data_IF_934201627026
#
_entry.id   IF_934201627026
#
_cell.length_a   1.000
_cell.length_b   1.000
_cell.length_c   1.000
_cell.angle_alpha   90.00
_cell.angle_beta   90.00
_cell.angle_gamma   90.00
#
_symmetry.space_group_name_H-M   'P 1'
#
loop_
_entity.id
_entity.type
_entity.pdbx_description
1 polymer ?
#
# COMPACT_ATOMS: atom_id res chain seq x y z
N UNK A 1 18.36 14.73 2.04
CA UNK A 1 18.95 14.31 2.88
C UNK A 1 18.38 13.34 3.08
N UNK A 2 18.05 11.80 2.67
CA UNK A 2 17.47 10.71 3.05
C UNK A 2 17.50 10.31 4.57
N UNK A 3 15.77 10.95 5.53
CA UNK A 3 15.91 9.88 7.06
C UNK A 3 14.99 8.94 7.13
N UNK A 4 15.14 7.79 7.54
CA UNK A 4 14.13 6.63 8.11
C UNK A 4 13.87 7.09 9.38
N UNK A 5 12.70 7.32 9.88
CA UNK A 5 11.63 7.71 10.41
C UNK A 5 11.09 6.25 10.96
N UNK A 6 11.58 5.57 11.52
CA UNK A 6 10.65 4.21 12.48
C UNK A 6 10.18 4.83 13.61
N UNK A 7 8.26 4.74 13.27
CA UNK A 7 7.73 5.05 14.11
C UNK A 7 8.29 4.52 15.66
N UNK A 8 8.12 5.00 17.15
CA UNK A 8 8.71 4.77 17.64
C UNK A 8 8.39 3.06 18.36
N UNK A 9 8.93 2.33 18.95
CA UNK A 9 8.87 0.85 19.51
C UNK A 9 8.52 1.12 20.71
N UNK A 10 7.22 1.59 21.69
CA UNK A 10 7.15 1.55 22.97
C UNK A 10 6.53 -0.29 23.24
N UNK A 11 8.20 -0.98 23.72
CA UNK A 11 7.86 -2.34 24.04
C UNK A 11 6.66 -2.66 24.96
N UNK A 12 5.20 -3.00 24.33
CA UNK A 12 4.22 -4.03 24.80
C UNK A 12 4.38 -5.27 24.06
N UNK A 13 4.84 -6.09 25.08
CA UNK A 13 5.13 -7.61 24.99
C UNK A 13 3.50 -7.94 25.25
N UNK A 14 2.75 -7.67 24.09
CA UNK A 14 2.11 -8.58 23.53
C UNK A 14 2.17 -9.46 22.39
N UNK A 15 2.25 -11.15 22.71
CA UNK A 15 2.82 -11.95 22.01
C UNK A 15 1.09 -11.93 20.99
N UNK A 16 1.40 -11.14 20.32
CA UNK A 16 -0.35 -11.38 19.19
C UNK A 16 0.32 -12.47 18.11
N UNK A 17 -0.85 -13.74 18.20
CA UNK A 17 -0.70 -14.50 17.41
C UNK A 17 -1.26 -13.92 16.45
N UNK A 18 -0.28 -13.03 15.49
CA UNK A 18 -0.17 -12.48 14.07
C UNK A 18 -1.39 -13.63 13.39
N UNK A 19 -2.21 -13.90 12.83
CA UNK A 19 -3.15 -14.80 11.79
C UNK A 19 -2.58 -14.76 10.75
N UNK A 20 -1.50 -14.93 10.19
CA UNK A 20 -0.60 -15.62 9.34
C UNK A 20 -1.26 -16.75 9.07
N UNK A 21 -2.47 -16.39 8.23
CA UNK A 21 -3.05 -17.28 7.61
C UNK A 21 -2.64 -18.32 6.59
N UNK A 22 -2.16 -19.27 6.58
CA UNK A 22 -1.22 -19.97 5.84
C UNK A 22 -2.36 -20.32 4.29
N UNK A 23 -1.94 -19.78 2.99
CA UNK A 23 -2.74 -19.68 1.87
C UNK A 23 -4.01 -21.07 2.26
N UNK A 24 -4.81 -21.16 2.15
CA UNK A 24 -6.05 -22.16 1.86
C UNK A 24 -5.70 -22.92 0.40
N UNK A 25 -5.65 -22.04 -0.52
CA UNK A 25 -5.76 -22.79 -1.59
C UNK A 25 -4.22 -21.97 -2.32
N UNK A 26 -3.29 -22.62 -3.02
CA UNK A 26 -2.58 -21.94 -3.80
C UNK A 26 -3.02 -22.91 -5.70
N UNK A 27 -2.94 -21.52 -6.17
CA UNK A 27 -3.09 -21.80 -7.34
C UNK A 27 -1.98 -21.70 -8.47
N UNK A 28 -1.60 -22.38 -9.22
CA UNK A 28 0.06 -22.27 -10.17
C UNK A 28 -0.65 -21.41 -11.03
N UNK A 29 0.18 -20.43 -11.42
CA UNK A 29 -0.55 -19.70 -12.68
C UNK A 29 -0.15 -19.96 -14.32
N UNK A 30 -1.16 -20.47 -15.30
CA UNK A 30 -0.87 -20.75 -16.25
C UNK A 30 -0.57 -19.68 -17.42
N UNK A 31 0.11 -20.13 -18.52
CA UNK A 31 -0.05 -18.72 -19.50
C UNK A 31 -1.34 -18.55 -20.08
N UNK A 32 -1.69 -17.30 -19.85
CA UNK A 32 -3.23 -16.92 -20.45
C UNK A 32 -4.08 -16.59 -19.28
N UNK A 33 -3.90 -17.06 -18.25
CA UNK A 33 -4.81 -16.94 -17.28
C UNK A 33 -5.05 -15.16 -16.89
N UNK A 34 -5.92 -15.14 -16.73
CA UNK A 34 -6.23 -13.75 -15.92
C UNK A 34 -7.05 -13.51 -14.73
N UNK A 35 -6.95 -12.65 -13.55
CA UNK A 35 -7.25 -13.25 -12.57
C UNK A 35 -8.87 -12.96 -12.09
N UNK A 36 -9.51 -12.51 -13.17
CA UNK A 36 -10.90 -12.63 -13.89
C UNK A 36 -11.22 -14.28 -13.84
N UNK A 37 -10.81 -14.92 -15.06
CA UNK A 37 -10.47 -16.00 -15.30
C UNK A 37 -10.57 -17.09 -13.72
N UNK A 38 -9.42 -16.71 -13.13
CA UNK A 38 -9.35 -17.84 -11.70
C UNK A 38 -10.31 -16.90 -10.67
N UNK A 39 -10.74 -16.03 -10.95
CA UNK A 39 -11.84 -15.47 -9.56
C UNK A 39 -13.29 -16.41 -10.52
N UNK A 40 -13.89 -15.97 -11.07
CA UNK A 40 -14.93 -16.88 -12.20
C UNK A 40 -14.92 -18.35 -11.76
N UNK A 41 -13.70 -18.95 -11.86
CA UNK A 41 -13.19 -20.45 -11.77
C UNK A 41 -13.17 -20.99 -10.00
N UNK A 42 -13.13 -20.14 -9.46
CA UNK A 42 -12.63 -20.12 -7.94
C UNK A 42 -14.27 -20.23 -7.16
N UNK A 43 -14.64 -18.67 -7.33
CA UNK A 43 -15.67 -18.43 -6.87
C UNK A 43 -17.17 -18.32 -7.24
N UNK A 44 -17.34 -18.49 -8.87
CA UNK A 44 -18.20 -18.11 -9.79
C UNK A 44 -18.57 -17.01 -9.68
N UNK A 45 -17.37 -16.09 -9.56
CA UNK A 45 -17.56 -14.30 -10.10
C UNK A 45 -16.43 -14.06 -10.03
N UNK A 46 -16.21 -13.74 -11.33
CA UNK A 46 -14.59 -13.10 -11.94
C UNK A 46 -14.55 -11.47 -11.15
N UNK A 47 -15.77 -11.07 -10.05
CA UNK A 47 -15.64 -9.63 -9.43
C UNK A 47 -14.74 -9.95 -8.19
N UNK A 48 -14.51 -11.21 -7.89
CA UNK A 48 -13.63 -11.58 -7.07
C UNK A 48 -12.12 -11.45 -6.91
N UNK A 49 -11.73 -10.88 -8.63
CA UNK A 49 -10.39 -10.97 -8.67
C UNK A 49 -9.74 -9.91 -7.84
N UNK A 50 -10.37 -8.77 -7.34
CA UNK A 50 -9.09 -8.12 -6.23
C UNK A 50 -8.67 -9.07 -4.99
N UNK A 51 -9.76 -9.66 -4.93
CA UNK A 51 -9.40 -10.81 -3.48
C UNK A 51 -8.07 -11.63 -3.71
N UNK A 52 -8.19 -12.17 -4.90
CA UNK A 52 -6.57 -12.87 -5.12
C UNK A 52 -5.72 -11.85 -5.47
N UNK A 53 -5.80 -11.12 -5.60
CA UNK A 53 -4.44 -9.65 -5.67
C UNK A 53 -4.02 -9.47 -4.07
N UNK A 54 -5.39 -9.43 -2.98
CA UNK A 54 -4.80 -9.02 -2.55
C UNK A 54 -4.42 -10.10 -0.78
N UNK A 55 -5.02 -11.05 -0.87
CA UNK A 55 -4.90 -12.21 -0.31
C UNK A 55 -3.18 -12.67 -0.75
N UNK A 56 -2.54 -12.81 -2.03
CA UNK A 56 -1.87 -12.79 -2.56
C UNK A 56 -0.71 -11.84 -1.53
N UNK A 57 -0.71 -10.51 -1.79
CA UNK A 57 0.17 -9.24 -1.39
C UNK A 57 -0.39 -9.55 0.01
N UNK A 58 -1.04 -10.12 0.58
CA UNK A 58 -0.94 -10.37 1.95
C UNK A 58 -0.04 -11.26 3.46
N UNK A 59 0.56 -12.14 1.95
CA UNK A 59 1.05 -13.32 2.34
C UNK A 59 2.59 -13.24 1.69
N UNK A 60 2.68 -12.31 1.21
CA UNK A 60 4.79 -11.92 1.12
C UNK A 60 4.89 -12.78 2.19
N UNK A 61 6.47 -13.82 1.56
CA UNK A 61 7.53 -14.52 2.52
C UNK A 61 6.60 -16.07 2.21
N UNK A 62 5.79 -16.37 1.88
CA UNK A 62 5.44 -17.91 1.85
C UNK A 62 5.40 -18.22 0.27
N UNK A 63 6.52 -17.61 -0.51
CA UNK A 63 7.23 -17.98 -1.93
C UNK A 63 5.82 -17.48 -3.17
N UNK A 64 4.99 -16.95 -2.20
CA UNK A 64 4.17 -15.37 -3.18
C UNK A 64 5.04 -14.30 -3.36
N UNK A 65 4.72 -14.05 -4.65
CA UNK A 65 4.96 -12.47 -5.45
C UNK A 65 4.15 -11.15 -5.66
N UNK A 66 4.89 -10.60 -4.80
CA UNK A 66 3.58 -9.28 -5.20
C UNK A 66 3.34 -9.22 -6.34
N UNK A 67 2.26 -8.58 -6.49
CA UNK A 67 1.18 -8.20 -7.72
C UNK A 67 1.07 -7.06 -7.95
N UNK A 68 2.00 -6.14 -8.63
CA UNK A 68 1.84 -4.65 -8.73
C UNK A 68 1.26 -4.49 -9.79
N UNK A 69 0.67 -5.55 -10.76
CA UNK A 69 0.40 -5.13 -11.78
C UNK A 69 -0.93 -6.56 -12.52
N UNK A 70 -2.12 -6.02 -12.23
CA UNK A 70 -2.98 -6.99 -12.02
C UNK A 70 -3.79 -7.69 -13.20
N UNK A 71 -3.26 -7.08 -14.44
CA UNK A 71 -3.21 -7.61 -15.99
C UNK A 71 -2.09 -8.11 -16.11
N UNK A 72 -0.89 -8.30 -15.92
CA UNK A 72 0.43 -8.98 -15.94
C UNK A 72 0.51 -9.92 -15.20
N UNK A 73 0.15 -11.25 -15.27
CA UNK A 73 0.58 -12.74 -14.31
C UNK A 73 1.63 -12.68 -14.92
N UNK A 74 2.51 -12.72 -15.90
CA UNK A 74 3.98 -13.47 -16.54
C UNK A 74 5.01 -13.57 -15.27
N UNK A 75 4.82 -12.71 -14.31
CA UNK A 75 6.49 -13.40 -13.37
C UNK A 75 5.52 -13.46 -12.05
N UNK A 76 4.47 -13.85 -11.93
CA UNK A 76 3.25 -14.28 -10.92
C UNK A 76 3.49 -16.00 -11.25
N UNK A 77 4.10 -16.98 -10.23
CA UNK A 77 4.25 -18.18 -10.64
C UNK A 77 2.84 -19.02 -10.08
N UNK A 78 2.34 -18.05 -9.01
CA UNK A 78 1.20 -18.92 -7.93
C UNK A 78 0.61 -17.78 -7.33
N UNK A 79 -0.76 -17.91 -7.03
CA UNK A 79 -1.53 -16.77 -6.12
C UNK A 79 -2.28 -17.70 -5.18
N UNK A 80 -2.16 -16.89 -4.43
CA UNK A 80 -3.45 -17.52 -2.87
C UNK A 80 -4.50 -17.21 -3.53
N UNK A 81 -5.65 -18.39 -3.07
CA UNK A 81 -6.80 -18.67 -3.33
C UNK A 81 -7.49 -18.39 -2.11
N UNK A 82 -8.12 -17.48 -1.09
CA UNK A 82 -8.62 -17.49 0.30
C UNK A 82 -9.81 -18.23 0.20
N UNK A 83 -10.35 -18.68 0.89
CA UNK A 83 -11.31 -19.34 1.60
C UNK A 83 -12.53 -18.39 1.24
N UNK A 84 -13.56 -18.50 0.92
CA UNK A 84 -15.10 -17.46 0.48
C UNK A 84 -15.20 -16.05 1.73
N UNK A 85 -15.21 -16.89 3.03
CA UNK A 85 -15.35 -15.43 3.27
C UNK A 85 -14.07 -14.63 3.84
N UNK A 86 -12.90 -15.05 3.71
CA UNK A 86 -11.88 -14.09 3.44
C UNK A 86 -12.10 -13.38 1.83
N UNK A 87 -12.31 -14.22 0.81
CA UNK A 87 -12.73 -13.61 -0.31
C UNK A 87 -13.20 -12.35 -0.01
N UNK A 88 -14.76 -12.39 0.23
CA UNK A 88 -15.94 -11.51 0.43
C UNK A 88 -14.74 -9.77 1.30
N UNK A 89 -14.37 -10.36 2.29
CA UNK A 89 -13.73 -9.41 3.32
C UNK A 89 -12.80 -8.43 2.39
N UNK A 90 -11.96 -9.36 1.48
CA UNK A 90 -10.84 -8.60 0.62
C UNK A 90 -11.39 -7.71 -0.20
N UNK A 91 -13.08 -8.65 -1.13
CA UNK A 91 -13.77 -7.67 -2.13
C UNK A 91 -14.17 -6.50 -1.63
N UNK A 92 -14.70 -6.62 -0.40
CA UNK A 92 -15.49 -5.35 0.10
C UNK A 92 -14.06 -4.18 0.39
N UNK A 93 -13.01 -4.72 0.98
CA UNK A 93 -11.65 -3.96 1.10
C UNK A 93 -11.67 -2.87 0.20
N UNK A 94 -11.27 -3.90 -0.96
CA UNK A 94 -11.13 -2.80 -2.35
C UNK A 94 -12.40 -2.19 -2.77
N UNK A 95 -13.48 -2.69 -2.68
CA UNK A 95 -14.76 -1.76 -2.81
C UNK A 95 -14.55 -0.49 -2.18
N UNK A 96 -14.70 -0.18 -0.68
CA UNK A 96 -14.38 0.96 -0.16
C UNK A 96 -13.05 1.32 -0.59
N UNK A 97 -11.99 1.01 -1.06
CA UNK A 97 -11.03 1.67 -1.99
C UNK A 97 -11.26 2.68 -3.51
N UNK A 98 -12.09 1.89 -3.87
CA UNK A 98 -12.85 2.20 -5.17
C UNK A 98 -13.92 3.76 -5.10
N UNK A 99 -14.43 3.61 -3.82
CA UNK A 99 -15.32 4.24 -3.46
C UNK A 99 -14.97 5.81 -3.15
N UNK A 100 -13.75 5.31 -2.06
CA UNK A 100 -13.18 6.28 -1.42
C UNK A 100 -12.46 7.13 -2.78
N UNK A 101 -11.77 6.43 -3.92
CA UNK A 101 -11.48 7.22 -5.43
C UNK A 101 -12.04 8.02 -5.40
N UNK A 102 -13.57 7.66 -6.29
CA UNK A 102 -14.37 8.20 -6.67
C UNK A 102 -14.86 9.60 -5.80
N UNK A 103 -15.18 9.72 -4.31
CA UNK A 103 -15.51 10.73 -3.77
C UNK A 103 -14.15 11.45 -3.47
N UNK A 104 -13.02 11.37 -3.84
CA UNK A 104 -11.61 12.09 -4.12
C UNK A 104 -11.51 12.49 -5.70
N UNK A 105 -12.26 11.52 -6.65
CA UNK A 105 -12.57 12.88 -7.96
C UNK A 105 -12.25 14.17 -7.82
N UNK A 106 -11.76 14.72 -8.58
CA UNK A 106 -11.09 16.01 -8.23
C UNK A 106 -12.19 17.07 -8.12
N UNK A 107 -12.45 17.84 -6.67
CA UNK A 107 -13.01 19.11 -6.60
C UNK A 107 -12.62 20.00 -8.24
N UNK A 108 -13.51 21.04 -8.73
CA UNK A 108 -13.04 21.76 -10.05
C UNK A 108 -11.73 22.76 -9.71
N UNK A 109 -11.47 22.91 -10.24
CA UNK A 109 -10.08 23.75 -10.15
C UNK A 109 -10.45 24.99 -9.13
N UNK A 110 -11.41 25.30 -9.14
CA UNK A 110 -11.60 26.78 -8.93
C UNK A 110 -12.23 26.36 -7.01
N UNK A 111 -12.49 25.21 -6.83
CA UNK A 111 -13.05 24.83 -5.45
C UNK A 111 -11.61 24.61 -4.91
N UNK A 112 -10.50 24.37 -5.55
CA UNK A 112 -9.28 23.89 -5.14
C UNK A 112 -8.17 25.05 -4.61
N UNK A 113 -8.41 25.81 -5.88
CA UNK A 113 -7.61 26.96 -6.15
C UNK A 113 -7.13 27.75 -4.39
N UNK A 114 -8.60 28.24 -4.01
CA UNK A 114 -8.78 29.07 -2.43
C UNK A 114 -7.96 28.07 -1.45
N UNK A 115 -8.04 26.71 -1.30
CA UNK A 115 -7.62 26.17 -0.41
C UNK A 115 -6.08 25.46 -0.58
N UNK A 116 -5.26 25.75 -1.82
CA UNK A 116 -4.08 25.52 -1.85
C UNK A 116 -3.18 25.60 -0.53
N UNK A 117 -2.32 25.28 -0.37
CA UNK A 117 -1.11 25.61 0.80
C UNK A 117 0.06 26.11 -0.13
N UNK A 118 0.13 27.65 0.23
CA UNK A 118 1.52 28.53 -0.65
C UNK A 118 2.59 28.31 0.03
N UNK A 119 3.73 27.36 -0.14
CA UNK A 119 4.96 26.77 0.19
C UNK A 119 5.87 27.91 0.12
N UNK A 120 6.93 28.66 0.97
CA UNK A 120 7.45 29.97 1.26
C UNK A 120 8.33 29.28 0.00
N UNK A 121 9.06 29.74 -0.73
CA UNK A 121 10.30 29.68 -1.79
C UNK A 121 11.74 29.78 -1.35
N UNK A 122 11.89 30.45 -0.05
CA UNK A 122 12.87 31.09 0.66
C UNK A 122 13.77 29.70 1.60
N UNK A 123 13.09 28.52 1.57
CA UNK A 123 13.41 27.35 2.39
C UNK A 123 12.78 26.17 2.41
N UNK A 124 13.49 25.27 2.17
CA UNK A 124 13.74 23.76 1.70
C UNK A 124 12.29 23.26 2.26
N UNK A 125 11.86 22.23 1.89
CA UNK A 125 10.27 21.89 2.38
C UNK A 125 10.50 20.09 2.53
N UNK A 126 9.87 19.79 3.58
CA UNK A 126 10.27 18.33 4.16
C UNK A 126 9.57 17.44 3.27
N UNK A 127 9.62 16.88 2.54
CA UNK A 127 8.84 15.89 1.93
C UNK A 127 9.12 14.17 2.19
N UNK A 128 7.56 13.20 1.81
CA UNK A 128 8.03 12.03 2.44
C UNK A 128 7.24 10.89 1.02
N UNK A 129 8.21 10.49 0.68
CA UNK A 129 7.88 9.31 -0.14
C UNK A 129 7.51 8.15 0.47
N UNK A 130 6.48 6.83 -0.38
CA UNK A 130 6.23 5.66 0.12
C UNK A 130 6.85 4.56 -0.66
N UNK A 131 7.44 3.65 0.03
CA UNK A 131 8.19 2.70 -0.63
C UNK A 131 8.04 1.12 0.39
N UNK A 132 7.78 -0.17 -0.46
CA UNK A 132 8.20 -1.16 0.77
C UNK A 132 9.01 -1.22 0.66
N UNK A 133 9.64 -1.89 2.26
CA UNK A 133 10.80 -1.94 2.86
C UNK A 133 12.03 -2.89 2.01
N UNK A 134 11.01 -3.85 1.57
CA UNK A 134 11.98 -4.94 0.26
C UNK A 134 13.07 -3.73 -1.13
N UNK A 135 12.70 -2.58 -1.18
CA UNK A 135 12.75 -1.86 -2.33
C UNK A 135 13.58 -0.40 -1.64
N UNK A 136 13.49 -0.66 -0.28
CA UNK A 136 14.46 0.58 -0.15
C UNK A 136 16.18 0.12 -0.67
N UNK A 137 16.84 -0.45 -0.41
CA UNK A 137 17.95 -0.64 -0.43
C UNK A 137 18.12 -0.54 -2.17
N UNK A 138 17.24 -1.51 -3.18
CA UNK A 138 17.21 -1.37 -4.37
C UNK A 138 16.93 0.09 -4.83
N UNK A 139 16.58 0.78 -4.60
CA UNK A 139 15.97 2.06 -5.07
C UNK A 139 16.43 2.94 -4.61
N UNK A 140 16.80 3.55 -3.76
CA UNK A 140 17.57 4.59 -2.66
C UNK A 140 18.64 4.93 -2.32
N UNK A 141 19.93 3.05 -2.52
CA UNK A 141 20.64 3.36 -1.80
C UNK A 141 21.81 3.00 -3.05
N UNK A 142 23.21 3.09 -3.15
CA UNK A 142 23.98 2.68 -4.00
C UNK A 142 24.72 1.12 -3.79
N UNK A 143 25.52 0.58 -4.85
CA UNK A 143 26.14 -0.59 -4.58
C UNK A 143 27.39 -0.16 -3.28
N UNK A 144 26.87 0.27 -2.45
CA UNK A 144 28.36 0.57 -1.50
C UNK A 144 26.89 0.43 -0.48
N UNK A 145 26.34 0.76 -0.55
CA UNK A 145 24.48 0.80 0.45
C UNK A 145 24.37 2.67 0.55
N UNK A 146 24.97 3.43 0.06
CA UNK A 146 25.56 4.94 0.42
C UNK A 146 23.95 5.52 -0.03
N UNK A 147 23.34 6.26 0.83
CA UNK A 147 21.95 6.88 0.10
C UNK A 147 22.21 7.90 -1.33
N UNK A 148 21.37 8.16 -2.14
CA UNK A 148 21.53 8.94 -2.88
C UNK A 148 21.35 9.73 -2.79
N UNK A 149 21.81 10.96 -3.47
CA UNK A 149 21.86 12.56 -3.27
C UNK A 149 20.57 13.09 -4.27
N UNK A 150 19.90 12.07 -5.26
CA UNK A 150 18.98 12.59 -5.72
C UNK A 150 17.94 11.70 -5.53
N UNK A 151 16.73 11.91 -6.35
CA UNK A 151 15.79 10.81 -6.37
C UNK A 151 16.06 10.06 -7.70
N UNK A 152 15.79 8.62 -8.09
CA UNK A 152 16.36 8.01 -8.74
C UNK A 152 15.30 8.53 -10.24
N UNK A 153 14.41 8.98 -10.36
CA UNK A 153 13.44 9.18 -11.48
C UNK A 153 12.50 10.24 -10.71
N UNK A 154 11.38 10.25 -11.64
CA UNK A 154 9.85 10.87 -10.70
C UNK A 154 9.46 10.42 -9.81
N UNK A 155 9.31 10.57 -8.71
CA UNK A 155 8.57 10.54 -7.63
C UNK A 155 7.45 10.77 -7.20
N UNK A 156 6.67 10.53 -6.28
CA UNK A 156 5.47 10.71 -5.39
C UNK A 156 5.69 11.05 -4.59
N UNK A 157 5.45 12.07 -3.89
CA UNK A 157 5.25 12.66 -2.48
C UNK A 157 4.50 13.44 -1.90
N UNK A 158 4.77 13.30 -0.44
CA UNK A 158 3.54 14.13 0.16
C UNK A 158 4.22 15.51 1.55
N UNK A 159 3.63 15.98 1.72
CA UNK A 159 4.74 17.39 2.67
C UNK A 159 4.57 16.46 4.37
N UNK A 160 5.89 16.42 4.90
CA UNK A 160 6.26 15.61 5.44
C UNK A 160 5.61 15.78 7.50
N UNK A 161 5.08 17.34 7.77
CA UNK A 161 4.46 17.23 8.46
C UNK A 161 2.91 17.08 8.79
N UNK A 162 2.57 17.35 7.07
CA UNK A 162 1.15 17.60 6.55
C UNK A 162 0.10 15.62 7.18
N UNK A 163 1.78 14.34 6.95
CA UNK A 163 1.62 13.49 6.52
C UNK A 163 1.69 12.98 8.23
N UNK A 164 1.98 13.47 9.02
CA UNK A 164 2.20 13.47 10.55
C UNK A 164 1.36 13.03 11.47
N UNK A 165 0.71 14.29 10.94
CA UNK A 165 -0.44 15.10 11.41
C UNK A 165 -1.36 14.20 11.49
N UNK A 166 -1.74 13.91 10.29
CA UNK A 166 -2.91 12.74 10.12
C UNK A 166 -2.76 11.64 10.74
N UNK A 167 -1.68 10.89 10.36
CA UNK A 167 -1.33 10.05 11.54
C UNK A 167 -1.94 10.05 12.70
N UNK A 168 -1.62 11.18 13.60
CA UNK A 168 -1.76 11.57 14.81
C UNK A 168 -3.39 11.56 14.88
N UNK A 169 -3.65 12.83 14.11
CA UNK A 169 -5.27 12.56 14.17
C UNK A 169 -6.17 11.58 14.14
N UNK A 170 -5.82 11.00 13.41
CA UNK A 170 -6.47 9.44 12.95
C UNK A 170 -6.57 8.54 14.19
N UNK A 171 -5.11 8.48 14.39
CA UNK A 171 -4.84 7.38 15.83
C UNK A 171 -5.75 8.07 17.29
N UNK A 172 -6.16 9.25 16.81
CA UNK A 172 -6.40 9.56 18.31
C UNK A 172 -7.99 9.67 18.34
N UNK A 173 -8.60 9.64 17.09
CA UNK A 173 -10.51 9.29 16.77
C UNK A 173 -10.56 7.69 16.89
N UNK A 174 -9.72 7.25 15.85
CA UNK A 174 -10.01 5.61 15.89
C UNK A 174 -9.27 4.60 16.73
N UNK A 175 -8.54 5.28 17.46
CA UNK A 175 -7.57 4.28 18.05
C UNK A 175 -6.14 3.79 17.41
N UNK A 176 -5.39 2.43 18.34
CA UNK A 176 -4.03 2.91 18.06
C UNK A 176 -4.15 1.29 16.95
N UNK A 177 -5.23 1.29 15.96
CA UNK A 177 -5.54 -0.02 14.95
C UNK A 177 -4.51 0.06 13.76
N UNK A 178 -3.42 -0.45 13.63
CA UNK A 178 -2.43 -0.49 12.83
C UNK A 178 -3.24 -0.83 11.22
N UNK A 179 -4.15 -1.77 11.15
CA UNK A 179 -4.68 -2.17 9.67
C UNK A 179 -5.43 -1.26 9.48
N UNK A 180 -5.99 -0.23 10.27
CA UNK A 180 -6.63 0.78 9.89
C UNK A 180 -6.04 1.93 9.30
N UNK A 181 -5.22 2.04 10.33
CA UNK A 181 -4.44 3.35 9.81
C UNK A 181 -3.59 3.21 8.50
N UNK A 182 -3.28 1.99 8.05
CA UNK A 182 -2.58 1.54 7.36
C UNK A 182 -3.51 1.84 5.72
N UNK A 183 -4.58 1.13 5.67
CA UNK A 183 -5.76 1.24 4.68
C UNK A 183 -6.11 2.67 4.46
N UNK A 184 -6.36 3.50 5.59
CA UNK A 184 -6.70 4.85 5.53
C UNK A 184 -5.33 5.76 4.85
N UNK A 185 -3.93 5.31 4.67
CA UNK A 185 -2.94 6.13 4.60
C UNK A 185 -2.95 5.41 3.22
N UNK A 186 -3.04 4.19 2.50
CA UNK A 186 -3.41 3.55 1.06
C UNK A 186 -4.38 4.39 0.57
N UNK A 187 -5.66 5.02 1.39
CA UNK A 187 -6.74 5.84 0.74
C UNK A 187 -5.94 7.04 0.15
N UNK A 188 -5.55 7.74 1.29
CA UNK A 188 -5.19 9.14 1.25
C UNK A 188 -3.88 9.16 -0.10
N UNK A 189 -3.08 8.68 -0.01
CA UNK A 189 -2.20 8.86 -0.99
C UNK A 189 -2.32 7.79 -2.33
N UNK A 190 -3.42 7.31 -2.33
CA UNK A 190 -4.09 6.93 -3.71
C UNK A 190 -3.10 5.34 -4.20
N UNK A 191 -2.86 4.67 -2.69
CA UNK A 191 -2.08 3.27 -2.76
C UNK A 191 -3.36 2.30 -3.48
N UNK A 192 -3.22 0.98 -3.91
CA UNK A 192 -4.13 0.28 -3.72
C UNK A 192 -4.30 -0.47 -2.16
N UNK A 193 -4.91 -0.99 -2.01
CA UNK A 193 -5.16 -1.71 -0.66
C UNK A 193 -3.70 -3.14 -0.63
N UNK A 194 -3.26 -2.93 0.68
CA UNK A 194 -2.16 -4.20 0.42
C UNK A 194 -0.94 -3.88 0.11
N UNK A 195 -0.71 -2.59 -0.32
CA UNK A 195 0.04 -2.03 -1.25
C UNK A 195 1.67 -2.52 -0.69
N UNK A 196 2.05 -2.84 0.57
CA UNK A 196 3.26 -3.20 1.07
C UNK A 196 3.96 -2.02 1.48
N UNK A 197 3.37 -0.97 0.80
CA UNK A 197 4.29 0.82 1.08
C UNK A 197 4.30 1.44 2.34
N UNK A 198 4.67 0.53 3.22
CA UNK A 198 4.77 1.35 4.64
C UNK A 198 5.78 2.08 5.37
N UNK A 199 6.88 1.75 4.40
CA UNK A 199 7.92 2.36 4.51
C UNK A 199 7.98 4.15 3.76
N UNK A 200 8.45 4.83 4.87
CA UNK A 200 8.32 6.13 4.58
C UNK A 200 9.61 6.92 4.66
N UNK A 201 10.14 7.46 3.47
CA UNK A 201 11.00 8.36 3.41
C UNK A 201 11.00 9.50 3.12
N UNK A 202 11.69 10.21 4.39
CA UNK A 202 11.92 11.67 4.84
C UNK A 202 12.89 12.27 3.35
N UNK A 203 12.29 13.44 3.07
CA UNK A 203 13.31 13.90 1.90
C UNK A 203 13.76 15.03 2.49
N UNK A 204 14.37 15.77 2.20
CA UNK A 204 14.85 17.55 2.54
C UNK A 204 16.09 17.79 1.40
#
# INVERSE_FOLDING_TARGET
MFRVCAAVHLLSLFAWAASGTVCPQTYVVAPGDTLQGIADWSFGDAKYWPALVLATNSRLGEDFRFISDSNDLRAIPKICVPEFAEAERWRLRYEKYLAAIRETALPEPWEVVPRLVEFPSDRPIDVATWIRVDQVKKTYQDSTGAWLRQAPGEIWVTVEPYLQKFCSAFEREHGSDPDQLTMRLEQRLGLPPVSGKTTFLEIR
#
